data_IF_876514471004
#
_entry.id   IF_876514471004
#
_cell.length_a   1.000
_cell.length_b   1.000
_cell.length_c   1.000
_cell.angle_alpha   90.00
_cell.angle_beta   90.00
_cell.angle_gamma   90.00
#
_symmetry.space_group_name_H-M   'P 1'
#
loop_
_entity.id
_entity.type
_entity.pdbx_description
1 polymer ?
#
# COMPACT_ATOMS: atom_id res chain seq x y z
N UNK A 1 -8.77 19.01 33.42
CA UNK A 1 -10.40 19.14 33.72
C UNK A 1 -11.39 20.04 33.36
N UNK A 2 -12.30 19.93 32.84
CA UNK A 2 -13.23 20.88 32.56
C UNK A 2 -14.51 20.81 33.06
N UNK A 3 -14.69 21.57 34.58
CA UNK A 3 -16.15 21.40 35.30
C UNK A 3 -17.19 22.30 34.83
N UNK A 4 -18.07 21.54 34.26
CA UNK A 4 -19.82 22.15 34.22
C UNK A 4 -20.38 22.11 35.74
N UNK A 5 -20.67 22.96 36.16
CA UNK A 5 -21.90 23.22 37.40
C UNK A 5 -22.96 22.43 37.20
N UNK A 6 -23.83 21.86 37.94
CA UNK A 6 -24.91 20.77 37.35
C UNK A 6 -24.79 19.92 36.60
N UNK A 7 -24.10 19.72 35.52
CA UNK A 7 -23.72 18.78 34.54
C UNK A 7 -22.51 17.70 35.36
N UNK A 8 -20.93 18.22 35.62
CA UNK A 8 -20.60 17.05 35.64
C UNK A 8 -19.00 17.56 35.98
N UNK A 9 -17.92 16.17 35.29
CA UNK A 9 -16.29 17.06 35.17
C UNK A 9 -15.94 16.17 34.06
N UNK A 10 -14.92 17.21 33.00
CA UNK A 10 -14.70 15.56 31.80
C UNK A 10 -13.78 15.06 32.42
N UNK A 11 -13.16 13.90 31.52
CA UNK A 11 -11.61 13.43 31.56
C UNK A 11 -10.70 14.24 31.98
N UNK A 12 -9.58 13.51 32.37
CA UNK A 12 -8.49 14.54 32.51
C UNK A 12 -7.70 14.77 31.12
N UNK A 13 -6.90 15.67 30.91
CA UNK A 13 -6.38 16.10 29.34
C UNK A 13 -5.19 17.05 29.94
N UNK A 14 -4.02 16.67 29.18
CA UNK A 14 -2.94 17.33 29.04
C UNK A 14 -3.01 18.86 28.60
N UNK A 15 -2.21 19.84 28.80
CA UNK A 15 -1.95 20.96 28.53
C UNK A 15 -0.61 21.51 28.49
N UNK A 16 -0.11 21.20 27.10
CA UNK A 16 1.18 21.56 27.29
C UNK A 16 2.04 21.58 25.48
N UNK A 17 2.90 21.84 25.32
CA UNK A 17 3.70 22.27 24.25
C UNK A 17 4.12 20.39 23.35
N UNK A 18 4.19 20.01 24.50
CA UNK A 18 4.09 18.07 24.31
C UNK A 18 3.18 17.42 24.88
N UNK A 19 2.15 17.70 24.81
CA UNK A 19 0.95 16.75 25.30
C UNK A 19 0.20 15.93 24.24
N UNK A 20 1.12 15.93 22.81
CA UNK A 20 1.12 14.74 21.77
C UNK A 20 2.12 14.06 22.13
N UNK A 21 3.28 14.13 22.97
CA UNK A 21 4.65 13.16 22.72
C UNK A 21 3.95 11.57 23.33
N UNK A 22 3.19 11.51 24.12
CA UNK A 22 2.92 10.10 24.94
C UNK A 22 1.58 9.24 23.18
N UNK A 23 0.98 10.39 22.75
CA UNK A 23 0.45 9.89 21.38
C UNK A 23 1.16 9.16 20.17
N UNK A 24 2.64 10.09 19.94
CA UNK A 24 3.45 9.78 18.66
C UNK A 24 4.06 8.49 19.27
N UNK A 25 4.21 7.89 20.85
CA UNK A 25 4.99 6.84 21.50
C UNK A 25 4.07 5.47 21.21
N UNK A 26 2.71 5.80 21.25
CA UNK A 26 1.77 5.00 21.23
C UNK A 26 1.46 4.40 19.53
N UNK A 27 1.35 5.73 18.95
CA UNK A 27 1.37 5.36 17.47
C UNK A 27 2.40 4.39 16.70
N UNK A 28 4.04 4.96 17.12
CA UNK A 28 4.91 3.67 17.09
C UNK A 28 5.07 2.67 17.80
N UNK A 29 4.27 2.50 18.26
CA UNK A 29 4.65 1.04 19.38
C UNK A 29 3.13 0.42 18.57
N UNK A 30 2.44 0.39 18.15
CA UNK A 30 1.49 0.41 17.15
C UNK A 30 1.74 -0.11 15.83
N UNK A 31 2.60 0.25 15.18
CA UNK A 31 3.23 0.38 13.82
C UNK A 31 4.28 -0.48 14.10
N UNK A 32 5.29 -0.57 15.44
CA UNK A 32 6.65 -1.76 15.50
C UNK A 32 5.28 -3.04 15.87
N UNK A 33 4.18 -3.39 16.39
CA UNK A 33 3.65 -4.43 16.93
C UNK A 33 2.84 -5.19 15.60
N UNK A 34 2.91 -4.52 13.97
CA UNK A 34 2.32 -4.89 12.67
C UNK A 34 3.51 -5.67 12.44
N UNK A 35 4.50 -4.97 12.39
CA UNK A 35 5.88 -5.48 11.48
C UNK A 35 6.04 -6.65 11.83
N UNK A 36 6.02 -7.20 9.96
CA UNK A 36 5.69 -8.24 9.54
C UNK A 36 7.27 -8.83 8.89
N UNK A 37 7.99 -10.35 9.15
CA UNK A 37 8.65 -10.60 8.95
C UNK A 37 10.07 -10.50 10.08
N UNK A 38 9.78 -10.52 11.48
CA UNK A 38 11.01 -10.27 12.34
C UNK A 38 10.32 -10.51 13.79
N UNK A 39 11.21 -11.20 14.61
CA UNK A 39 10.62 -10.86 16.38
C UNK A 39 10.11 -9.52 16.47
N UNK A 40 8.92 -9.33 17.70
CA UNK A 40 8.69 -8.24 18.46
C UNK A 40 8.90 -8.41 20.28
N UNK A 41 9.86 -7.38 20.41
CA UNK A 41 10.10 -7.50 21.52
C UNK A 41 9.41 -6.78 22.67
N UNK A 42 9.01 -7.28 23.99
CA UNK A 42 8.20 -6.70 24.64
C UNK A 42 8.16 -5.48 25.34
N UNK A 43 9.53 -5.25 24.96
CA UNK A 43 10.03 -4.07 25.58
C UNK A 43 9.73 -2.92 24.40
N UNK A 44 9.23 -2.78 23.64
CA UNK A 44 8.65 -2.09 22.73
C UNK A 44 7.38 -1.98 22.44
N UNK A 45 6.58 -2.81 22.56
CA UNK A 45 5.35 -3.14 22.79
C UNK A 45 4.10 -3.14 24.43
N UNK A 46 5.74 -2.50 25.17
CA UNK A 46 4.87 -1.77 26.70
C UNK A 46 3.86 -0.89 26.39
N UNK A 47 2.74 -0.80 27.21
CA UNK A 47 2.84 -1.69 28.85
C UNK A 47 1.39 -3.00 27.92
N UNK A 48 1.19 -3.00 27.19
CA UNK A 48 0.39 -3.77 26.47
C UNK A 48 1.06 -5.50 27.07
N UNK A 49 2.13 -5.77 27.05
CA UNK A 49 2.68 -7.03 27.09
C UNK A 49 2.77 -8.22 25.94
N UNK A 50 2.28 -7.39 24.97
CA UNK A 50 2.49 -8.53 23.35
C UNK A 50 4.20 -8.77 23.25
N UNK A 51 4.14 -9.82 22.61
CA UNK A 51 5.34 -10.26 22.37
C UNK A 51 5.02 -10.97 21.20
N UNK A 52 5.88 -11.13 19.96
CA UNK A 52 6.32 -12.41 19.11
C UNK A 52 7.69 -12.70 19.20
N UNK A 53 8.58 -13.89 19.92
CA UNK A 53 9.45 -14.38 20.21
C UNK A 53 10.53 -14.54 18.48
N UNK A 54 9.86 -14.72 17.77
CA UNK A 54 10.37 -15.02 16.15
C UNK A 54 9.65 -13.93 15.40
N UNK A 55 10.54 -14.27 14.37
CA UNK A 55 9.93 -13.71 13.32
C UNK A 55 9.12 -14.46 12.12
N UNK A 56 7.96 -13.98 12.17
CA UNK A 56 6.32 -14.76 10.91
C UNK A 56 6.91 -14.52 9.65
N UNK A 57 6.09 -15.09 8.78
CA UNK A 57 6.20 -14.97 7.46
C UNK A 57 7.99 -15.06 6.45
N UNK A 58 8.37 -15.39 7.29
CA UNK A 58 10.05 -15.39 6.27
C UNK A 58 10.24 -15.98 5.24
N UNK A 59 8.71 -16.77 4.89
CA UNK A 59 8.97 -17.71 3.69
C UNK A 59 7.81 -17.01 2.59
N UNK A 60 7.84 -15.94 2.85
CA UNK A 60 6.86 -15.40 1.90
C UNK A 60 7.89 -15.57 0.55
N UNK A 61 7.23 -15.26 -0.55
CA UNK A 61 6.02 -16.04 -1.32
C UNK A 61 5.67 -16.96 -2.06
N UNK A 62 4.79 -17.60 -2.53
CA UNK A 62 4.90 -18.24 -3.91
C UNK A 62 3.71 -17.84 -4.52
N UNK A 63 3.77 -17.25 -6.09
CA UNK A 63 3.17 -16.63 -7.51
C UNK A 63 2.08 -17.46 -7.21
N UNK A 64 0.58 -17.14 -7.34
CA UNK A 64 -0.50 -18.01 -7.16
C UNK A 64 -0.58 -18.28 -8.99
N UNK A 65 -0.96 -19.37 -8.91
CA UNK A 65 -1.26 -20.08 -10.19
C UNK A 65 -2.66 -18.99 -11.01
N UNK A 66 -2.59 -18.68 -12.10
CA UNK A 66 -3.83 -18.26 -12.80
C UNK A 66 -4.08 -19.14 -14.14
N UNK A 67 -4.07 -20.14 -14.61
CA UNK A 67 -4.43 -20.91 -15.52
C UNK A 67 -5.90 -21.51 -15.66
N UNK A 68 -6.55 -21.65 -14.39
CA UNK A 68 -7.60 -22.16 -14.53
C UNK A 68 -8.42 -20.93 -13.39
N UNK A 69 -9.28 -20.06 -13.19
CA UNK A 69 -9.93 -19.42 -12.13
C UNK A 69 -10.30 -20.27 -11.31
N UNK A 70 -9.45 -20.05 -10.01
CA UNK A 70 -9.85 -20.53 -8.76
C UNK A 70 -11.08 -20.73 -8.96
N UNK A 71 -12.43 -21.91 -8.16
CA UNK A 71 -13.32 -22.39 -8.20
C UNK A 71 -14.45 -20.81 -7.10
N UNK A 72 -13.41 -20.81 -5.89
CA UNK A 72 -13.83 -19.74 -4.86
C UNK A 72 -13.61 -18.83 -5.38
N UNK A 73 -12.79 -18.46 -6.54
CA UNK A 73 -12.56 -16.85 -7.24
C UNK A 73 -14.18 -16.69 -8.14
N UNK A 74 -14.24 -17.61 -9.32
CA UNK A 74 -15.38 -17.83 -9.73
C UNK A 74 -16.77 -17.57 -9.00
N UNK A 75 -16.74 -18.06 -8.37
CA UNK A 75 -18.30 -18.54 -7.10
C UNK A 75 -18.25 -16.77 -6.55
N UNK A 76 -17.26 -16.15 -6.07
CA UNK A 76 -17.59 -14.68 -5.21
C UNK A 76 -17.70 -13.60 -6.86
N UNK A 77 -16.75 -13.54 -7.54
CA UNK A 77 -16.64 -12.90 -8.79
C UNK A 77 -17.41 -13.40 -10.19
N UNK A 78 -18.87 -13.05 -10.18
CA UNK A 78 -19.59 -14.13 -11.75
C UNK A 78 -18.33 -13.84 -12.51
N UNK A 79 -18.05 -14.67 -13.27
CA UNK A 79 -17.43 -14.84 -14.51
C UNK A 79 -19.15 -14.46 -15.48
N UNK A 80 -19.07 -13.42 -16.33
CA UNK A 80 -20.44 -13.70 -16.78
C UNK A 80 -20.23 -14.98 -17.72
N UNK A 81 -21.74 -16.04 -17.56
CA UNK A 81 -21.64 -16.74 -18.72
C UNK A 81 -22.08 -16.18 -20.09
N UNK A 82 -22.59 -15.29 -19.98
CA UNK A 82 -23.13 -14.94 -21.36
C UNK A 82 -23.64 -13.26 -21.59
N UNK A 83 -22.31 -12.25 -22.17
CA UNK A 83 -22.84 -11.67 -22.77
C UNK A 83 -23.49 -10.26 -22.52
N UNK A 84 -23.73 -9.55 -20.74
CA UNK A 84 -23.96 -8.50 -20.71
C UNK A 84 -23.92 -7.93 -19.36
N UNK A 85 -23.29 -7.31 -18.77
CA UNK A 85 -22.46 -6.57 -17.40
C UNK A 85 -21.35 -6.95 -16.81
N UNK A 86 -19.82 -6.04 -17.20
CA UNK A 86 -18.89 -5.46 -16.25
C UNK A 86 -17.90 -6.96 -16.49
N UNK A 87 -17.26 -7.06 -17.38
CA UNK A 87 -16.15 -7.80 -17.93
C UNK A 87 -14.84 -7.13 -17.85
N UNK A 88 -13.64 -7.26 -17.51
CA UNK A 88 -12.82 -6.78 -18.27
C UNK A 88 -12.11 -7.66 -19.59
N UNK A 89 -11.86 -7.55 -20.23
CA UNK A 89 -11.57 -8.26 -21.43
C UNK A 89 -10.68 -8.92 -21.50
N UNK A 90 -10.38 -10.27 -21.28
CA UNK A 90 -9.41 -11.20 -21.34
C UNK A 90 -8.17 -10.15 -22.60
N UNK A 91 -7.00 -10.44 -22.11
CA UNK A 91 -5.87 -9.69 -22.68
C UNK A 91 -5.97 -10.31 -24.17
N UNK A 92 -6.17 -9.66 -25.19
CA UNK A 92 -6.29 -10.15 -26.79
C UNK A 92 -4.69 -10.90 -26.93
N UNK A 93 -3.90 -10.96 -26.58
CA UNK A 93 -2.74 -12.20 -26.68
C UNK A 93 -2.73 -13.18 -26.23
N UNK A 94 -2.70 -13.47 -24.88
CA UNK A 94 -3.15 -14.41 -23.93
C UNK A 94 -4.38 -15.51 -23.68
N UNK A 95 -5.56 -14.32 -23.59
CA UNK A 95 -6.86 -14.88 -23.87
C UNK A 95 -7.16 -15.00 -21.90
N UNK A 96 -5.91 -14.59 -21.32
CA UNK A 96 -5.96 -14.38 -20.20
C UNK A 96 -6.83 -13.27 -19.49
N UNK A 97 -7.71 -13.74 -18.35
CA UNK A 97 -7.95 -12.24 -17.50
C UNK A 97 -7.31 -11.47 -16.52
N UNK A 98 -5.97 -12.42 -16.40
CA UNK A 98 -4.73 -11.84 -15.95
C UNK A 98 -3.58 -11.36 -16.38
N UNK A 99 -3.27 -9.89 -15.88
CA UNK A 99 -1.58 -10.21 -16.09
C UNK A 99 -0.39 -10.95 -15.95
N UNK A 100 0.11 -10.79 -17.80
CA UNK A 100 1.03 -12.06 -17.86
C UNK A 100 1.89 -12.17 -16.34
N UNK A 101 2.48 -13.14 -15.76
CA UNK A 101 3.09 -13.27 -14.59
C UNK A 101 3.88 -14.54 -14.62
N UNK A 102 4.72 -14.85 -13.56
CA UNK A 102 5.89 -16.25 -13.67
C UNK A 102 4.87 -17.06 -13.55
N UNK A 103 5.28 -18.55 -13.40
CA UNK A 103 4.69 -19.84 -13.25
C UNK A 103 4.59 -19.88 -12.01
N UNK A 104 3.34 -20.73 -11.93
CA UNK A 104 2.75 -20.97 -10.66
C UNK A 104 3.80 -21.41 -9.30
N UNK A 105 3.93 -20.90 -8.37
CA UNK A 105 4.57 -21.09 -7.08
C UNK A 105 6.15 -20.60 -7.50
N UNK A 106 5.97 -20.09 -8.48
CA UNK A 106 7.38 -19.63 -8.40
C UNK A 106 7.51 -18.37 -7.32
N UNK A 107 8.99 -18.17 -6.32
CA UNK A 107 9.33 -17.58 -5.44
C UNK A 107 9.71 -16.51 -5.72
N UNK A 108 9.44 -15.71 -4.99
CA UNK A 108 9.34 -13.99 -4.74
C UNK A 108 9.80 -13.95 -3.37
N UNK A 109 10.08 -12.84 -2.63
CA UNK A 109 10.58 -12.71 -1.87
C UNK A 109 10.25 -11.03 -0.57
N UNK A 110 9.05 -10.85 -0.95
CA UNK A 110 8.17 -9.67 0.34
C UNK A 110 8.67 -9.53 1.36
N UNK A 111 9.64 -10.11 1.81
CA UNK A 111 9.67 -10.40 3.66
C UNK A 111 9.77 -8.30 4.27
N UNK A 112 9.45 -8.63 5.07
CA UNK A 112 9.29 -7.43 5.60
C UNK A 112 7.49 -6.24 5.60
N UNK A 113 7.74 -5.34 5.87
CA UNK A 113 6.60 -4.60 5.84
C UNK A 113 5.84 -4.74 6.83
N UNK A 114 4.19 -4.19 7.28
CA UNK A 114 3.51 -4.24 8.60
C UNK A 114 2.06 -4.96 8.02
N UNK A 115 1.95 -6.21 9.03
CA UNK A 115 0.54 -6.73 8.58
C UNK A 115 -0.58 -5.47 8.52
N UNK A 116 -1.50 -5.52 7.61
CA UNK A 116 -2.77 -4.55 7.39
C UNK A 116 -3.51 -4.01 8.57
N UNK A 117 -4.00 -4.97 8.91
CA UNK A 117 -5.13 -4.96 9.84
C UNK A 117 -5.16 -5.95 11.09
N UNK A 118 -6.17 -6.70 11.57
CA UNK A 118 -6.43 -7.60 12.37
C UNK A 118 -6.12 -8.93 11.53
N UNK A 119 -5.72 -8.84 10.66
CA UNK A 119 -5.22 -10.16 9.46
C UNK A 119 -3.67 -10.06 9.49
N UNK A 120 -3.38 -11.02 9.26
CA UNK A 120 -1.73 -11.48 8.76
C UNK A 120 -1.44 -10.54 7.50
N UNK A 121 -2.45 -10.39 6.34
CA UNK A 121 -2.14 -10.16 4.96
C UNK A 121 -1.47 -8.97 4.64
N UNK A 122 -0.77 -8.61 3.65
CA UNK A 122 -0.22 -6.95 3.47
C UNK A 122 -0.35 -6.85 2.08
N UNK A 123 -0.69 -5.80 1.53
CA UNK A 123 -1.39 -5.27 0.27
C UNK A 123 -1.01 -3.89 0.14
N UNK A 124 -0.62 -4.06 -1.17
CA UNK A 124 0.33 -3.23 -1.90
C UNK A 124 -0.51 -1.35 -1.48
N UNK A 125 -1.52 -1.74 -1.94
CA UNK A 125 -2.45 -0.54 -1.76
C UNK A 125 -2.71 0.37 -1.00
N UNK A 126 -2.60 -0.19 0.33
CA UNK A 126 -2.16 0.32 1.66
C UNK A 126 -0.77 0.93 2.43
N UNK A 127 0.02 -0.34 1.48
CA UNK A 127 1.64 -0.13 1.86
C UNK A 127 1.96 0.98 1.32
N UNK A 128 2.12 1.17 0.06
CA UNK A 128 2.28 2.59 -0.79
C UNK A 128 1.67 3.61 0.07
N UNK A 129 0.79 4.07 0.26
CA UNK A 129 0.11 5.26 1.04
C UNK A 129 0.77 5.20 2.62
N UNK A 130 0.62 3.98 3.21
CA UNK A 130 1.57 4.01 4.32
C UNK A 130 2.92 4.57 4.13
N UNK A 131 3.69 4.05 3.48
CA UNK A 131 4.96 4.84 3.18
C UNK A 131 4.90 6.30 2.84
N UNK A 132 4.08 6.90 2.10
CA UNK A 132 3.69 7.93 1.95
C UNK A 132 3.28 8.71 3.44
N UNK A 133 2.38 8.36 3.88
CA UNK A 133 2.12 9.26 4.97
C UNK A 133 3.38 9.39 5.80
N UNK A 134 4.00 8.00 6.53
CA UNK A 134 5.06 8.22 7.15
C UNK A 134 5.89 9.50 6.47
N UNK A 135 6.54 9.12 5.23
CA UNK A 135 7.24 10.43 4.69
C UNK A 135 6.85 11.56 5.04
N UNK A 136 5.33 12.30 4.27
CA UNK A 136 4.96 13.10 4.64
C UNK A 136 5.20 13.85 6.18
N UNK A 137 4.84 12.55 7.58
CA UNK A 137 5.05 13.00 8.94
C UNK A 137 6.42 12.96 8.94
N UNK A 138 7.13 12.28 8.40
CA UNK A 138 9.00 12.84 8.77
C UNK A 138 9.16 14.03 8.11
N UNK A 139 8.70 14.26 6.78
CA UNK A 139 9.07 15.95 6.22
C UNK A 139 8.28 16.92 7.55
N UNK A 140 6.78 16.69 7.83
CA UNK A 140 6.93 17.47 8.59
C UNK A 140 7.22 18.00 10.38
N UNK A 141 7.28 16.64 10.58
CA UNK A 141 8.42 16.65 11.99
C UNK A 141 9.38 16.57 12.18
N UNK A 142 10.20 16.47 11.01
CA UNK A 142 11.75 16.71 10.98
C UNK A 142 12.46 15.62 11.73
N UNK A 143 13.85 15.37 10.82
CA UNK A 143 14.95 14.32 11.28
C UNK A 143 14.96 14.59 12.70
N UNK A 144 14.46 14.65 14.06
CA UNK A 144 14.95 14.61 14.79
C UNK A 144 14.09 13.84 15.78
N UNK A 145 13.29 13.01 15.42
CA UNK A 145 12.55 12.19 15.82
C UNK A 145 13.35 10.69 15.80
N UNK A 146 14.52 10.80 16.36
CA UNK A 146 15.35 9.30 16.59
C UNK A 146 15.30 9.38 18.47
N UNK A 147 14.12 9.01 19.12
CA UNK A 147 13.63 8.71 20.14
C UNK A 147 12.26 8.53 20.48
N UNK A 148 11.32 7.86 19.65
CA UNK A 148 10.40 6.53 19.45
C UNK A 148 10.66 5.69 20.37
N UNK A 149 9.58 4.95 21.01
CA UNK A 149 9.65 3.90 21.76
C UNK A 149 10.01 2.59 20.70
N UNK A 150 11.08 2.60 19.49
CA UNK A 150 11.09 1.55 18.34
C UNK A 150 13.00 1.30 18.61
N UNK A 151 12.65 -0.28 18.49
CA UNK A 151 14.56 -1.12 18.24
C UNK A 151 15.67 0.00 18.25
N UNK A 152 15.60 0.34 16.91
CA UNK A 152 16.07 1.63 16.36
C UNK A 152 16.74 2.70 17.02
N UNK A 153 15.51 3.43 17.97
CA UNK A 153 16.00 4.78 18.47
C UNK A 153 17.33 5.08 19.23
N UNK A 154 17.83 6.17 19.01
CA UNK A 154 19.37 7.06 19.22
C UNK A 154 20.66 6.16 18.24
N UNK A 155 20.27 6.28 17.08
CA UNK A 155 21.35 5.13 16.20
C UNK A 155 21.93 6.58 15.76
N UNK A 156 21.26 7.41 15.46
CA UNK A 156 21.25 8.71 15.10
C UNK A 156 20.28 8.63 13.27
N UNK A 157 19.80 7.48 13.22
CA UNK A 157 18.70 8.04 11.44
C UNK A 157 17.16 7.89 12.17
N UNK A 158 16.64 8.72 11.92
CA UNK A 158 14.80 9.60 12.18
C UNK A 158 13.95 7.72 12.12
N UNK A 159 13.64 7.32 13.54
CA UNK A 159 13.00 6.24 13.05
C UNK A 159 11.60 6.25 12.39
N UNK A 160 11.18 7.00 12.46
CA UNK A 160 10.11 7.19 11.38
C UNK A 160 10.65 7.05 9.71
N UNK A 161 12.00 7.35 9.03
CA UNK A 161 12.53 7.05 7.95
C UNK A 161 12.80 5.10 8.30
N UNK A 162 13.07 4.67 9.16
CA UNK A 162 13.61 2.90 9.35
C UNK A 162 12.10 2.33 9.43
N UNK A 163 10.88 3.15 9.72
CA UNK A 163 9.60 2.39 9.52
C UNK A 163 9.49 2.63 7.97
N UNK A 164 9.74 3.60 7.42
CA UNK A 164 9.55 3.66 6.21
C UNK A 164 10.45 2.35 5.07
N UNK A 165 11.51 2.50 5.63
CA UNK A 165 12.44 1.42 4.79
C UNK A 165 11.81 0.36 5.46
N UNK A 166 11.32 -0.40 6.56
CA UNK A 166 10.79 -1.93 6.58
C UNK A 166 9.60 -1.64 5.86
N UNK A 167 8.96 -1.13 5.12
CA UNK A 167 7.15 -1.12 4.84
C UNK A 167 7.89 -1.08 2.91
N UNK A 168 9.38 -0.49 2.53
CA UNK A 168 9.65 -0.20 1.55
C UNK A 168 10.37 -1.46 1.22
N UNK A 169 10.99 -2.26 2.09
CA UNK A 169 11.64 -3.40 1.75
C UNK A 169 10.09 -4.87 0.99
N UNK A 170 8.87 -4.31 1.86
CA UNK A 170 8.24 -5.51 1.67
C UNK A 170 7.58 -5.22 -0.06
N UNK A 171 7.12 -3.78 -0.11
CA UNK A 171 6.80 -3.32 -1.74
C UNK A 171 7.88 -3.84 -2.92
N UNK A 172 9.03 -3.83 -2.45
CA UNK A 172 10.14 -3.82 -3.04
C UNK A 172 10.16 -5.07 -3.83
N UNK A 173 9.88 -6.38 -2.82
CA UNK A 173 10.17 -8.07 -2.83
C UNK A 173 9.01 -8.80 -3.72
N UNK A 174 7.92 -7.02 -4.20
CA UNK A 174 6.53 -7.73 -5.07
C UNK A 174 6.83 -7.43 -6.72
N UNK A 175 7.81 -6.22 -7.11
CA UNK A 175 7.83 -6.45 -8.61
C UNK A 175 8.52 -7.13 -9.48
N UNK A 176 7.90 -7.78 -10.26
CA UNK A 176 8.59 -8.64 -11.62
C UNK A 176 9.30 -7.85 -12.33
N UNK A 177 9.92 -9.16 -13.01
CA UNK A 177 10.99 -8.64 -14.12
C UNK A 177 10.57 -7.81 -15.32
N UNK A 178 9.17 -7.33 -15.62
CA UNK A 178 8.35 -6.80 -16.30
C UNK A 178 8.18 -5.26 -15.84
N UNK A 179 8.71 -5.06 -14.37
CA UNK A 179 8.08 -3.77 -14.04
C UNK A 179 6.85 -3.75 -13.28
N UNK A 180 6.03 -5.09 -13.54
CA UNK A 180 4.57 -5.47 -12.72
C UNK A 180 4.58 -5.69 -11.36
N UNK A 181 3.58 -5.32 -10.69
CA UNK A 181 3.92 -5.60 -9.24
C UNK A 181 2.81 -6.50 -8.25
N UNK A 182 2.85 -7.35 -8.28
CA UNK A 182 1.72 -8.50 -7.40
C UNK A 182 1.03 -7.60 -6.27
N UNK A 183 -0.18 -7.57 -6.03
CA UNK A 183 -0.97 -7.20 -5.20
C UNK A 183 -0.60 -7.21 -3.63
N UNK A 184 -1.11 -8.42 -3.47
CA UNK A 184 -1.41 -9.27 -2.16
C UNK A 184 -1.11 -10.26 -1.62
N UNK A 185 -0.04 -10.16 -0.63
CA UNK A 185 0.52 -11.18 0.30
C UNK A 185 -0.49 -11.91 1.23
N UNK A 186 -1.25 -13.06 0.85
CA UNK A 186 -1.72 -13.41 2.16
C UNK A 186 -1.90 -15.20 2.21
N UNK A 187 -2.19 -15.85 2.95
CA UNK A 187 -2.27 -17.37 3.31
C UNK A 187 -3.28 -17.60 1.63
N UNK A 188 -2.95 -19.18 1.02
CA UNK A 188 -3.70 -19.82 0.56
C UNK A 188 -4.75 -20.49 1.20
N UNK A 189 -6.07 -19.83 0.95
CA UNK A 189 -7.07 -20.10 1.45
C UNK A 189 -8.04 -20.30 0.13
N UNK A 190 -8.15 -21.41 -0.29
CA UNK A 190 -9.45 -22.02 -1.31
C UNK A 190 -10.64 -22.07 -0.57
N UNK A 191 -10.45 -21.51 1.05
CA UNK A 191 -11.63 -21.14 1.49
C UNK A 191 -11.49 -20.16 2.57
N UNK A 192 -11.41 -19.01 1.31
CA UNK A 192 -11.80 -17.33 1.60
C UNK A 192 -12.92 -17.07 3.03
N UNK A 193 -12.14 -16.36 3.53
CA UNK A 193 -12.54 -15.84 4.88
C UNK A 193 -12.07 -15.99 6.45
N UNK A 194 -11.23 -17.41 6.61
CA UNK A 194 -10.66 -17.61 7.67
C UNK A 194 -9.27 -16.97 7.98
N UNK A 195 -9.02 -15.80 7.72
CA UNK A 195 -7.29 -15.06 7.38
C UNK A 195 -6.97 -14.65 8.67
N UNK A 196 -8.09 -14.35 9.50
CA UNK A 196 -8.13 -13.91 10.81
C UNK A 196 -7.30 -14.98 11.82
N UNK A 197 -8.15 -16.38 11.39
CA UNK A 197 -7.53 -17.42 12.43
C UNK A 197 -6.10 -18.15 11.76
N UNK A 198 -5.39 -17.28 10.76
CA UNK A 198 -4.42 -17.34 10.09
C UNK A 198 -3.13 -17.28 11.48
N UNK A 199 -2.80 -17.82 12.52
CA UNK A 199 -2.05 -17.31 13.11
C UNK A 199 -0.19 -17.55 12.62
N UNK A 200 0.37 -16.79 12.51
CA UNK A 200 2.02 -17.09 12.17
C UNK A 200 2.64 -18.38 13.40
N UNK A 201 3.32 -18.99 13.33
CA UNK A 201 3.77 -20.10 14.19
C UNK A 201 4.89 -19.62 15.19
N UNK A 202 5.15 -20.37 15.89
CA UNK A 202 6.65 -20.07 16.38
C UNK A 202 7.73 -21.03 15.60
N UNK A 203 7.43 -20.86 14.51
CA UNK A 203 8.32 -21.61 13.29
C UNK A 203 8.45 -20.53 12.88
N UNK A 204 9.57 -19.80 12.07
CA UNK A 204 9.34 -18.75 11.34
C UNK A 204 9.48 -19.00 9.66
N UNK A 205 9.70 -20.80 9.52
CA UNK A 205 9.29 -21.10 8.34
C UNK A 205 8.21 -21.50 7.96
N UNK A 206 7.25 -21.11 8.45
CA UNK A 206 6.10 -22.28 9.00
C UNK A 206 4.72 -20.80 9.29
N UNK A 207 3.77 -21.00 8.61
CA UNK A 207 2.18 -20.37 8.59
C UNK A 207 1.43 -20.81 8.91
N UNK A 208 0.40 -20.65 9.78
CA UNK A 208 -0.64 -21.51 10.03
C UNK A 208 -1.19 -22.69 10.73
N UNK A 209 0.10 -22.52 11.81
CA UNK A 209 0.40 -24.09 12.69
C UNK A 209 -1.12 -24.03 13.63
N UNK A 210 -1.60 -23.27 13.79
CA UNK A 210 -3.40 -23.72 14.37
C UNK A 210 -4.16 -24.68 13.74
N UNK A 211 -3.43 -25.20 12.14
CA UNK A 211 -4.64 -26.30 11.53
C UNK A 211 -3.17 -27.42 11.81
N UNK A 212 -3.80 -28.57 11.83
CA UNK A 212 -3.67 -29.73 11.08
C UNK A 212 -2.11 -29.76 10.34
N UNK A 213 -1.21 -30.55 10.28
CA UNK A 213 -0.04 -30.62 9.75
C UNK A 213 0.27 -30.95 8.04
N UNK A 214 -0.66 -31.99 7.72
CA UNK A 214 -1.07 -31.66 6.68
C UNK A 214 -2.51 -31.33 5.73
N UNK A 215 -2.70 -30.38 6.61
CA UNK A 215 -3.45 -29.49 6.08
C UNK A 215 -3.02 -28.37 4.32
N UNK A 216 -3.62 -28.60 3.53
CA UNK A 216 -3.24 -28.32 2.24
C UNK A 216 -3.25 -26.37 2.43
N UNK A 217 -3.89 -25.83 3.68
CA UNK A 217 -3.66 -24.41 3.98
C UNK A 217 -2.63 -24.13 4.36
N UNK A 218 -1.95 -24.71 5.13
CA UNK A 218 -0.36 -24.77 5.60
C UNK A 218 0.57 -24.47 4.92
N UNK A 219 2.03 -23.59 4.84
CA UNK A 219 2.89 -23.94 3.93
C UNK A 219 3.19 -22.17 4.30
N UNK A 220 3.97 -22.07 3.03
CA UNK A 220 4.23 -19.97 2.68
C UNK A 220 2.76 -19.18 2.45
N UNK A 221 2.80 -18.01 2.29
CA UNK A 221 1.45 -17.22 1.80
C UNK A 221 1.93 -17.10 -0.03
N UNK A 222 0.80 -16.84 -0.48
CA UNK A 222 0.72 -16.85 -1.92
C UNK A 222 0.83 -15.04 -2.49
N UNK A 223 1.46 -14.49 -3.51
CA UNK A 223 1.25 -13.83 -3.85
C UNK A 223 0.33 -13.47 -5.11
N UNK A 224 -0.80 -13.08 -4.51
CA UNK A 224 -1.70 -12.59 -5.61
C UNK A 224 -1.35 -11.90 -6.82
N UNK A 225 -2.16 -12.28 -8.09
CA UNK A 225 -1.63 -11.30 -9.34
C UNK A 225 -1.57 -10.39 -9.54
N UNK A 226 -0.32 -9.40 -9.94
CA UNK A 226 -0.61 -8.31 -11.28
C UNK A 226 -1.29 -7.54 -11.07
N UNK A 227 -1.31 -5.51 -10.74
CA UNK A 227 -2.76 -5.19 -11.22
C UNK A 227 -1.95 -3.50 -11.35
N UNK A 228 -2.56 -3.16 -11.83
CA UNK A 228 -1.90 -1.52 -12.42
C UNK A 228 -1.92 -0.64 -11.60
N UNK A 229 -3.28 -0.98 -10.73
CA UNK A 229 -3.60 -0.05 -9.29
C UNK A 229 -2.25 -0.12 -8.41
N UNK A 230 -1.57 -1.43 -7.69
CA UNK A 230 -0.30 -1.96 -7.57
C UNK A 230 0.47 -1.06 -7.35
N UNK A 231 0.43 -1.66 -9.03
CA UNK A 231 1.90 -1.04 -9.76
C UNK A 231 2.29 0.59 -9.70
N UNK A 232 0.78 1.05 -9.86
CA UNK A 232 0.73 2.71 -9.89
C UNK A 232 1.28 2.62 -8.33
N UNK A 233 0.86 2.52 -7.15
CA UNK A 233 1.14 3.11 -5.99
C UNK A 233 2.35 2.08 -5.95
N UNK A 234 2.99 1.48 -6.50
CA UNK A 234 4.53 1.11 -6.00
C UNK A 234 5.30 2.25 -6.85
N UNK A 235 5.17 2.56 -7.43
CA UNK A 235 5.50 3.92 -8.57
C UNK A 235 5.48 5.10 -7.25
N UNK A 236 4.60 5.06 -7.35
CA UNK A 236 4.32 6.49 -6.26
C UNK A 236 5.32 6.59 -5.50
N UNK A 237 5.18 5.26 -4.44
CA UNK A 237 6.21 5.21 -2.88
C UNK A 237 7.49 5.32 -3.48
N UNK A 238 8.23 4.45 -4.31
CA UNK A 238 9.22 4.68 -4.21
C UNK A 238 9.66 6.12 -5.24
N UNK A 239 9.08 6.39 -6.04
CA UNK A 239 9.72 7.85 -6.32
C UNK A 239 9.38 8.90 -5.17
N UNK A 240 8.64 8.76 -4.59
CA UNK A 240 8.81 9.78 -3.28
C UNK A 240 9.64 9.67 -2.47
N UNK A 241 9.97 8.12 -2.17
CA UNK A 241 11.16 7.43 -1.66
C UNK A 241 13.14 8.28 -2.40
N UNK A 242 12.53 7.82 -3.68
CA UNK A 242 13.91 8.49 -3.85
C UNK A 242 13.82 9.67 -3.97
N UNK A 243 12.87 10.94 -3.35
CA UNK A 243 13.31 12.24 -4.28
C UNK A 243 13.45 12.59 -2.23
N UNK A 244 13.21 11.85 -1.57
CA UNK A 244 12.65 12.53 0.12
C UNK A 244 14.59 12.95 -0.06
N UNK A 245 14.88 14.34 0.89
CA UNK A 245 15.80 14.66 1.35
C UNK A 245 16.36 13.97 2.41
N UNK A 246 15.60 12.95 3.15
CA UNK A 246 16.33 12.14 4.02
C UNK A 246 17.34 11.06 3.17
N UNK A 247 16.24 10.05 2.44
CA UNK A 247 16.60 9.03 2.22
C UNK A 247 18.08 9.63 1.02
N UNK A 248 17.96 10.62 0.56
CA UNK A 248 19.09 11.01 -0.64
C UNK A 248 20.32 11.37 0.86
N UNK A 249 20.13 11.80 1.91
CA UNK A 249 21.11 12.25 2.57
C UNK A 249 21.44 10.65 3.25
N UNK A 250 20.50 9.96 3.78
CA UNK A 250 21.27 8.62 4.49
C UNK A 250 21.36 7.14 4.26
N UNK A 251 20.70 7.23 2.97
CA UNK A 251 20.82 6.35 1.92
C UNK A 251 20.38 6.24 0.55
N UNK A 252 21.43 7.01 0.30
CA UNK A 252 21.86 7.60 -1.39
C UNK A 252 21.57 6.21 -2.43
N UNK A 253 22.25 4.83 -2.18
CA UNK A 253 22.03 4.29 -2.88
C UNK A 253 20.69 3.59 -2.90
N UNK A 254 20.14 3.66 -1.61
CA UNK A 254 18.62 3.11 -2.50
C UNK A 254 17.73 4.10 -3.07
N UNK A 255 18.22 5.47 -2.93
CA UNK A 255 17.10 6.46 -3.46
C UNK A 255 17.42 6.04 -5.40
N UNK A 256 18.75 5.83 -5.32
CA UNK A 256 19.17 5.28 -6.75
C UNK A 256 18.65 3.92 -7.15
N UNK A 257 18.34 2.94 -6.48
CA UNK A 257 17.23 1.60 -6.70
C UNK A 257 15.94 1.97 -6.52
N UNK A 258 15.58 2.86 -5.89
CA UNK A 258 13.96 3.12 -6.03
C UNK A 258 13.64 3.87 -6.88
N UNK A 259 14.57 4.74 -7.58
CA UNK A 259 13.63 5.72 -8.95
C UNK A 259 14.03 4.59 -10.11
N UNK A 260 14.89 3.55 -10.14
CA UNK A 260 14.90 2.61 -11.86
C UNK A 260 13.81 1.75 -11.31
N UNK A 261 13.62 1.66 -10.40
CA UNK A 261 12.39 0.29 -9.88
C UNK A 261 10.79 1.16 -10.38
N UNK A 262 10.79 2.48 -9.77
CA UNK A 262 9.53 3.27 -9.98
C UNK A 262 9.42 3.34 -11.86
N UNK A 263 10.77 3.81 -12.36
CA UNK A 263 10.19 4.04 -13.37
C UNK A 263 9.84 2.75 -14.28
N UNK A 264 10.92 1.41 -13.87
CA UNK A 264 10.18 0.07 -14.67
C UNK A 264 8.66 0.09 -14.36
N UNK A 265 8.15 0.26 -13.39
CA UNK A 265 6.77 0.50 -12.80
C UNK A 265 6.22 1.56 -13.42
N UNK A 266 6.71 2.36 -13.84
CA UNK A 266 6.06 3.01 -15.12
C UNK A 266 5.82 2.33 -16.56
N UNK A 267 7.27 2.47 -17.13
CA UNK A 267 6.93 1.59 -18.36
C UNK A 267 6.08 0.27 -18.26
N UNK A 268 6.23 -0.38 -17.13
CA UNK A 268 4.63 -1.06 -17.14
C UNK A 268 3.19 -0.71 -17.66
N UNK A 269 3.13 0.26 -16.85
CA UNK A 269 1.75 1.25 -16.48
C UNK A 269 1.40 1.60 -18.22
N UNK A 270 2.66 2.06 -18.78
CA UNK A 270 2.59 2.83 -20.14
C UNK A 270 1.65 1.74 -21.03
N UNK A 271 2.40 0.66 -20.81
CA UNK A 271 2.32 -0.13 -22.39
C UNK A 271 0.98 -1.16 -22.01
N UNK A 272 0.45 -1.35 -20.96
CA UNK A 272 -0.27 -1.98 -19.95
C UNK A 272 -2.05 -1.50 -20.13
N UNK A 273 -3.64 -2.14 -20.81
CA UNK A 273 -4.45 -1.30 -20.32
C UNK A 273 -4.65 -1.46 -18.86
N UNK A 274 -5.33 -0.66 -18.35
CA UNK A 274 -5.68 -0.37 -17.10
C UNK A 274 -6.22 -1.83 -16.20
N UNK A 275 -5.83 -2.54 -15.69
CA UNK A 275 -6.54 -3.78 -14.71
C UNK A 275 -6.35 -3.43 -13.38
N UNK A 276 -7.54 -3.39 -12.92
CA UNK A 276 -7.68 -3.55 -11.29
C UNK A 276 -8.82 -4.72 -10.70
N UNK A 277 -8.74 -5.58 -11.01
CA UNK A 277 -9.71 -6.66 -10.84
C UNK A 277 -9.54 -7.49 -9.26
N UNK A 278 -8.43 -6.91 -8.34
CA UNK A 278 -7.71 -7.14 -7.16
C UNK A 278 -8.12 -6.00 -5.83
N UNK A 279 -9.07 -4.72 -6.23
CA UNK A 279 -8.87 -3.77 -5.50
C UNK A 279 -9.71 -4.41 -4.15
N UNK A 280 -9.54 -4.74 -2.94
CA UNK A 280 -10.09 -4.81 -2.11
C UNK A 280 -11.66 -5.34 -1.77
N UNK A 281 -12.03 -5.93 -1.02
CA UNK A 281 -13.10 -6.96 -0.92
C UNK A 281 -13.96 -6.27 0.37
N UNK A 282 -13.35 -5.08 0.80
CA UNK A 282 -14.07 -4.32 2.02
C UNK A 282 -14.51 -2.83 1.67
N UNK A 283 -13.95 -2.15 -0.04
CA UNK A 283 -14.38 -0.79 -0.39
C UNK A 283 -15.03 -1.37 -1.82
N UNK A 284 -15.61 -2.58 -1.77
CA UNK A 284 -16.69 -2.75 -3.12
C UNK A 284 -15.53 -2.80 -4.89
N UNK A 285 -14.14 -2.86 -4.85
CA UNK A 285 -13.66 -2.54 -6.26
C UNK A 285 -14.08 -3.88 -6.86
N UNK A 286 -14.79 -4.80 -6.66
CA UNK A 286 -15.30 -5.36 -7.45
C UNK A 286 -16.54 -4.74 -8.52
N UNK A 287 -16.45 -4.09 -8.78
CA UNK A 287 -16.96 -3.10 -10.17
C UNK A 287 -16.46 -3.15 -10.99
N UNK A 288 -15.93 -4.50 -12.20
CA UNK A 288 -15.58 -4.12 -13.46
C UNK A 288 -16.22 -2.75 -14.18
N UNK A 289 -15.82 -2.02 -14.01
CA UNK A 289 -16.25 -0.93 -15.06
C UNK A 289 -16.69 -1.15 -16.53
N UNK A 290 -17.87 -2.00 -17.03
CA UNK A 290 -18.44 -2.20 -18.13
C UNK A 290 -19.37 -1.71 -17.86
N UNK A 291 -20.09 -1.02 -16.93
CA UNK A 291 -21.42 -0.77 -16.80
C UNK A 291 -21.57 0.52 -15.29
N UNK A 292 -20.48 1.23 -15.05
CA UNK A 292 -20.29 1.98 -13.69
C UNK A 292 -21.63 2.97 -13.69
N UNK A 293 -21.62 3.17 -14.99
CA UNK A 293 -22.61 4.71 -15.04
C UNK A 293 -24.24 4.13 -15.29
N UNK A 294 -24.39 2.86 -15.05
CA UNK A 294 -25.77 2.56 -14.71
C UNK A 294 -25.89 2.31 -13.11
N UNK A 295 -25.26 1.79 -12.19
CA UNK A 295 -25.66 1.56 -11.16
C UNK A 295 -24.56 2.59 -9.58
N UNK A 296 -23.74 3.92 -10.02
CA UNK A 296 -23.91 5.02 -9.45
C UNK A 296 -25.01 5.62 -8.76
N UNK A 297 -25.28 6.49 -7.77
CA UNK A 297 -26.21 7.50 -7.72
C UNK A 297 -25.77 8.67 -8.51
N UNK A 298 -27.12 8.99 -8.90
CA UNK A 298 -26.86 10.34 -9.82
C UNK A 298 -25.89 11.23 -9.41
N UNK A 299 -26.03 12.02 -8.17
CA UNK A 299 -24.96 12.80 -7.31
C UNK A 299 -23.53 12.73 -7.81
N UNK A 300 -23.07 11.40 -8.03
CA UNK A 300 -21.76 10.66 -8.21
C UNK A 300 -21.69 10.81 -9.73
N UNK A 301 -22.50 10.47 -10.09
CA UNK A 301 -22.02 10.97 -11.76
C UNK A 301 -22.16 12.30 -12.10
N UNK A 302 -22.22 13.17 -11.31
CA UNK A 302 -22.29 14.82 -11.91
C UNK A 302 -21.06 15.23 -11.36
N UNK A 303 -19.92 14.42 -11.27
CA UNK A 303 -18.52 14.50 -10.83
C UNK A 303 -17.64 14.25 -12.39
N UNK A 304 -17.56 15.27 -12.92
CA UNK A 304 -17.60 15.60 -14.80
C UNK A 304 -15.56 14.96 -14.83
N UNK A 305 -15.10 14.33 -13.86
CA UNK A 305 -13.64 14.45 -13.67
C UNK A 305 -13.65 12.39 -13.70
N UNK A 306 -14.53 11.87 -13.59
CA UNK A 306 -14.34 10.14 -13.64
C UNK A 306 -13.70 9.85 -14.90
N UNK A 307 -13.25 9.11 -14.95
CA UNK A 307 -12.08 8.24 -16.20
C UNK A 307 -13.62 7.73 -17.03
N UNK A 308 -14.03 8.41 -18.21
CA UNK A 308 -15.13 7.82 -19.06
C UNK A 308 -14.77 6.42 -19.24
N UNK A 309 -13.74 5.89 -19.41
CA UNK A 309 -13.32 4.61 -19.66
C UNK A 309 -13.02 3.61 -18.48
N UNK A 310 -12.82 4.20 -17.45
CA UNK A 310 -13.42 3.25 -15.97
C UNK A 310 -11.88 2.59 -15.84
N UNK A 311 -10.73 3.38 -15.72
CA UNK A 311 -9.21 3.21 -15.25
C UNK A 311 -9.32 3.51 -14.07
N UNK A 312 -9.62 1.60 -12.83
CA UNK A 312 -9.34 2.25 -11.69
C UNK A 312 -7.96 2.51 -10.32
N UNK A 313 -6.78 2.48 -11.44
CA UNK A 313 -5.73 3.14 -11.05
C UNK A 313 -5.30 4.04 -11.70
N UNK A 314 -6.23 5.09 -11.71
CA UNK A 314 -6.20 6.76 -12.15
C UNK A 314 -5.60 8.01 -11.43
N UNK A 315 -6.05 7.47 -10.12
CA UNK A 315 -5.88 8.13 -8.99
C UNK A 315 -4.40 7.93 -8.31
N UNK A 316 -3.88 6.50 -8.42
CA UNK A 316 -2.62 5.94 -7.91
C UNK A 316 -1.33 6.58 -9.24
N UNK A 317 -1.94 6.11 -10.91
CA UNK A 317 -1.23 7.31 -12.13
C UNK A 317 -0.89 8.28 -11.77
N UNK A 318 -2.06 9.33 -11.13
CA UNK A 318 -1.69 10.90 -11.05
C UNK A 318 -0.77 10.82 -10.03
N UNK A 319 -0.54 9.97 -9.07
CA UNK A 319 0.11 9.94 -7.40
C UNK A 319 1.41 10.09 -8.27
N UNK A 320 1.97 8.53 -8.67
CA UNK A 320 2.99 8.36 -9.67
C UNK A 320 3.45 9.27 -10.15
N UNK A 321 2.82 9.95 -11.51
CA UNK A 321 3.33 10.64 -11.87
C UNK A 321 4.14 11.73 -11.49
N UNK A 322 3.41 12.72 -10.53
CA UNK A 322 3.67 13.65 -9.98
C UNK A 322 4.67 13.29 -9.13
N UNK A 323 4.93 12.10 -8.16
CA UNK A 323 6.39 12.00 -7.57
C UNK A 323 7.29 11.29 -8.61
N UNK A 324 7.03 10.96 -9.54
CA UNK A 324 8.10 10.91 -10.70
C UNK A 324 8.78 11.96 -11.27
N UNK A 325 8.00 13.11 -11.11
CA UNK A 325 7.83 14.56 -11.98
C UNK A 325 9.01 15.20 -10.87
N UNK A 326 8.68 15.02 -9.70
CA UNK A 326 9.39 15.46 -8.61
C UNK A 326 10.23 14.90 -8.02
N UNK A 327 11.25 13.08 -8.45
CA UNK A 327 12.11 13.05 -8.47
C UNK A 327 13.16 13.38 -9.26
N UNK A 328 12.42 13.41 -10.92
CA UNK A 328 13.39 13.90 -11.96
C UNK A 328 13.11 15.09 -12.53
N UNK A 329 12.56 15.70 -12.68
CA UNK A 329 12.13 17.12 -13.36
C UNK A 329 11.90 16.75 -14.82
N UNK A 330 11.45 15.28 -15.23
CA UNK A 330 11.15 15.00 -16.64
C UNK A 330 9.60 15.68 -16.80
N UNK A 331 9.37 16.59 -17.95
CA UNK A 331 8.52 17.06 -18.66
C UNK A 331 7.12 16.15 -18.53
N UNK A 332 7.18 15.09 -19.40
CA UNK A 332 6.75 14.27 -19.47
C UNK A 332 5.58 13.88 -18.68
N UNK A 333 5.98 13.34 -17.30
CA UNK A 333 5.09 13.35 -16.43
C UNK A 333 4.72 14.04 -15.45
N UNK A 334 4.96 15.81 -15.99
CA UNK A 334 4.56 16.80 -15.29
C UNK A 334 3.22 17.14 -16.16
N UNK A 335 2.81 16.60 -17.42
CA UNK A 335 2.41 16.97 -18.77
C UNK A 335 1.43 15.31 -18.58
N UNK A 336 1.59 14.41 -17.92
CA UNK A 336 0.60 13.06 -17.60
C UNK A 336 -0.11 13.68 -16.54
N UNK A 337 0.57 14.43 -15.58
CA UNK A 337 -0.55 14.48 -13.90
C UNK A 337 -1.32 15.95 -14.37
N UNK A 338 -0.82 17.00 -14.89
CA UNK A 338 -1.58 18.06 -15.53
C UNK A 338 -2.28 17.97 -16.76
N UNK A 339 -2.39 16.82 -17.73
CA UNK A 339 -3.67 16.74 -18.72
C UNK A 339 -4.85 15.95 -17.78
N UNK A 340 -4.67 15.13 -17.05
CA UNK A 340 -5.39 13.93 -16.03
C UNK A 340 -6.00 14.69 -14.78
N UNK A 341 -5.03 15.17 -14.14
CA UNK A 341 -5.79 15.99 -12.67
C UNK A 341 -6.61 16.40 -12.80
N UNK A 342 -7.84 16.57 -12.12
CA UNK A 342 -9.13 17.43 -11.68
C UNK A 342 -8.96 17.94 -10.34
N UNK A 343 -8.66 19.49 -10.65
CA UNK A 343 -8.49 20.03 -9.21
C UNK A 343 -10.21 19.94 -8.89
N UNK A 344 -11.32 20.19 -9.24
CA UNK A 344 -13.11 20.03 -9.11
C UNK A 344 -12.74 18.58 -8.50
N UNK A 345 -12.27 18.08 -8.30
CA UNK A 345 -12.70 16.62 -7.28
C UNK A 345 -11.86 17.05 -6.40
N UNK A 346 -13.38 17.71 -5.36
CA UNK A 346 -13.15 18.10 -3.67
C UNK A 346 -12.80 16.66 -2.85
N UNK A 347 -12.14 15.67 -3.14
CA UNK A 347 -11.49 14.82 -2.04
C UNK A 347 -9.65 15.10 -1.57
N UNK A 348 -10.21 16.48 -0.87
CA UNK A 348 -8.67 16.56 -0.86
C UNK A 348 -8.40 15.82 0.36
N UNK A 349 -7.25 15.74 0.17
CA UNK A 349 -6.08 14.70 0.86
C UNK A 349 -5.60 13.73 1.52
N UNK A 350 -6.73 13.39 2.74
CA UNK A 350 -6.75 12.16 3.64
C UNK A 350 -7.41 11.30 3.50
N UNK A 351 -8.18 10.82 2.49
CA UNK A 351 -8.91 9.76 2.27
C UNK A 351 -8.22 8.53 1.29
N UNK A 352 -8.02 7.60 1.39
CA UNK A 352 -7.53 6.34 1.17
C UNK A 352 -7.85 6.24 -0.39
N UNK A 353 -6.90 5.96 -1.34
CA UNK A 353 -7.06 5.46 -2.72
C UNK A 353 -7.60 3.90 -2.37
N UNK A 354 -8.26 3.62 -3.40
CA UNK A 354 -8.79 4.11 -4.78
C UNK A 354 -9.83 5.20 -5.11
N UNK A 355 -9.94 6.50 -3.66
CA UNK A 355 -11.08 7.26 -4.28
C UNK A 355 -10.47 9.17 -4.08
N UNK A 356 -9.52 9.18 -4.17
CA UNK A 356 -8.57 10.48 -3.68
C UNK A 356 -7.87 11.00 -4.44
N UNK A 357 -7.45 12.38 -5.27
CA UNK A 357 -6.74 12.78 -5.65
C UNK A 357 -5.52 13.09 -4.45
N UNK A 358 -5.53 12.84 -3.15
CA UNK A 358 -5.28 13.36 -2.14
C UNK A 358 -3.82 13.37 -2.12
N UNK A 359 -3.33 12.32 -1.94
CA UNK A 359 -1.34 12.32 -2.26
C UNK A 359 -0.72 13.11 -3.61
N UNK A 360 -1.43 12.41 -4.39
CA UNK A 360 -0.84 12.83 -5.78
C UNK A 360 -0.95 15.06 -6.21
N UNK A 361 -2.23 15.56 -5.20
CA UNK A 361 -2.67 16.84 -5.17
C UNK A 361 -1.71 17.37 -3.60
N UNK A 362 -1.39 17.07 -2.65
CA UNK A 362 -0.49 17.27 -1.61
C UNK A 362 1.06 17.25 -2.61
N UNK A 363 1.38 16.40 -3.24
CA UNK A 363 2.93 16.55 -3.60
C UNK A 363 3.10 17.36 -4.76
N UNK A 364 1.72 17.87 -5.35
CA UNK A 364 2.09 18.58 -6.25
C UNK A 364 2.17 20.10 -5.78
N UNK A 365 1.26 20.31 -4.75
CA UNK A 365 1.47 21.63 -3.93
C UNK A 365 2.88 22.04 -3.27
N UNK A 366 3.12 20.65 -2.70
CA UNK A 366 4.28 20.38 -2.10
C UNK A 366 5.59 21.46 -3.45
N UNK A 367 5.55 20.81 -4.70
CA UNK A 367 6.34 21.17 -5.60
C UNK A 367 5.90 22.67 -5.78
N UNK A 368 4.81 23.36 -5.84
CA UNK A 368 4.73 24.88 -6.23
C UNK A 368 4.69 25.66 -5.04
N UNK A 369 4.96 25.09 -3.95
CA UNK A 369 5.41 25.97 -2.74
C UNK A 369 6.77 26.08 -2.76
N UNK A 370 7.80 24.75 -3.08
CA UNK A 370 8.83 24.76 -3.27
C UNK A 370 9.27 25.82 -4.37
N UNK A 371 8.90 25.90 -5.51
CA UNK A 371 9.39 27.07 -7.00
C UNK A 371 8.82 28.21 -6.60
N UNK A 372 7.73 28.73 -5.29
CA UNK A 372 7.36 30.19 -5.15
C UNK A 372 8.36 30.53 -4.13
N UNK A 373 9.21 29.60 -3.15
CA UNK A 373 10.45 29.73 -2.36
C UNK A 373 11.52 29.59 -3.30
N UNK A 374 12.02 29.35 -4.65
CA UNK A 374 13.13 29.69 -5.84
C UNK A 374 14.07 28.18 -5.40
N UNK A 375 13.14 27.41 -4.46
CA UNK A 375 13.74 25.85 -4.49
C UNK A 375 13.70 25.12 -5.60
N UNK A 376 14.81 24.49 -6.59
CA UNK A 376 14.42 23.99 -7.42
C UNK A 376 13.53 22.60 -7.54
#
# INVERSE_FOLDING_TARGET
>A
LVRVPGLGVSHAFLLGNDALTPLLGTLARGMYGQRCGTALSPRYLAPWGATRPEACHVSDAEVMGVDTLPSWFADRFPVPASGNLTTVPPDPTTGSFWLNQPPARTRINPVGGHHDAGDYGKYVVNSGLFAGWLMTALDVLGADQDNLPLPEAGDGIPDLLQEVEWELKYIEGLQDTDGGVFCIIKPNSTAGEFYEAHLPCYDPKRDNCNLAANDPRRGPRIAWPKDTTCTAQFAAALARAARSPWFRRLRPNDTTRYLQRARAAWNFLETRVPFGALCYHHYGCTGAVSSGDAVLPAWQKRYVCYDAKGDQSHDERLWAAVELYAATGEAAFHDYFTKRHCPRFRHWGWEALPFSYGPATITYAELAVAARKGTP
#
